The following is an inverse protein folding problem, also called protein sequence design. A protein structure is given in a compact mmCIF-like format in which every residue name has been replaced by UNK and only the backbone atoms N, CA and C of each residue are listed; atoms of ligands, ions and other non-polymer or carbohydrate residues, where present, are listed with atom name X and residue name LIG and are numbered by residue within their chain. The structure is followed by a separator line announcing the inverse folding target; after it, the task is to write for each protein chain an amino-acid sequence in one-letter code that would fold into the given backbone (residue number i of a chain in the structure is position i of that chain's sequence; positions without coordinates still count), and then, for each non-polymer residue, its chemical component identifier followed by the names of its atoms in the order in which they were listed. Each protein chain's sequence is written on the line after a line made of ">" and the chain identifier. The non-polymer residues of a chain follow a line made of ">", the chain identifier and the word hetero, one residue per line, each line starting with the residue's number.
data_IF_512767577151
#
_entry.id   IF_512767577151
#
_cell.length_a   1.000
_cell.length_b   1.000
_cell.length_c   1.000
_cell.angle_alpha   90.00
_cell.angle_beta   90.00
_cell.angle_gamma   90.00
#
_symmetry.space_group_name_H-M   'P 1'
#
loop_
_entity.id
_entity.type
_entity.pdbx_description
1 polymer ?
#
# COMPACT_ATOMS: atom_id res chain seq x y z
N UNK A 1 -7.69 -20.62 -34.10
CA UNK A 1 -8.52 -20.42 -32.75
C UNK A 1 -7.63 -21.85 -32.32
N UNK A 2 -6.51 -21.77 -31.37
CA UNK A 2 -6.48 -22.55 -29.99
C UNK A 2 -6.52 -21.98 -28.66
N UNK A 3 -7.70 -23.12 -28.20
CA UNK A 3 -8.18 -22.36 -26.66
C UNK A 3 -7.35 -23.12 -26.09
N UNK A 4 -6.08 -22.90 -25.61
CA UNK A 4 -5.27 -23.61 -24.38
C UNK A 4 -6.57 -23.47 -22.87
N UNK A 5 -7.17 -24.67 -22.67
CA UNK A 5 -7.81 -24.37 -21.73
C UNK A 5 -6.70 -25.07 -20.20
N UNK A 6 -7.07 -24.58 -19.23
CA UNK A 6 -6.60 -24.76 -17.80
C UNK A 6 -6.63 -26.31 -17.70
N UNK A 7 -5.45 -27.05 -17.61
CA UNK A 7 -5.49 -28.47 -17.44
C UNK A 7 -5.97 -28.94 -15.70
N UNK A 8 -5.69 -28.06 -15.24
CA UNK A 8 -5.77 -27.97 -13.61
C UNK A 8 -6.20 -27.28 -13.01
N UNK A 9 -6.75 -26.97 -11.63
CA UNK A 9 -7.18 -26.05 -11.18
C UNK A 9 -6.04 -24.42 -10.75
N UNK A 10 -6.07 -23.71 -11.13
CA UNK A 10 -5.55 -22.65 -10.74
C UNK A 10 -5.32 -21.54 -9.63
N UNK A 11 -4.99 -21.91 -8.58
CA UNK A 11 -5.19 -20.73 -7.39
C UNK A 11 -4.65 -19.79 -7.83
N UNK A 12 -5.22 -18.62 -7.75
CA UNK A 12 -4.55 -17.30 -7.62
C UNK A 12 -3.68 -17.19 -6.91
N UNK A 13 -2.15 -16.50 -7.08
CA UNK A 13 -1.37 -16.10 -6.14
C UNK A 13 -1.41 -14.38 -5.98
N UNK A 14 -2.00 -13.80 -6.69
CA UNK A 14 -1.58 -12.61 -7.04
C UNK A 14 -3.42 -12.29 -7.44
N UNK A 15 -3.88 -10.96 -6.88
CA UNK A 15 -5.18 -10.08 -7.51
C UNK A 15 -4.51 -9.15 -8.06
N UNK A 16 -5.40 -9.05 -9.21
CA UNK A 16 -4.88 -7.60 -10.30
C UNK A 16 -6.17 -6.67 -10.06
N UNK A 17 -5.67 -5.56 -9.67
CA UNK A 17 -6.76 -4.53 -9.73
C UNK A 17 -6.19 -4.16 -10.80
N UNK A 18 -7.40 -3.39 -11.86
CA UNK A 18 -6.99 -2.47 -12.96
C UNK A 18 -8.61 -2.18 -13.56
N UNK A 19 -8.26 -1.10 -14.23
CA UNK A 19 -9.48 -0.32 -14.99
C UNK A 19 -9.62 -1.34 -16.71
N UNK A 20 -10.55 -1.61 -17.13
CA UNK A 20 -10.62 -2.25 -17.97
C UNK A 20 -10.37 -1.91 -19.45
N UNK A 21 -10.50 0.17 -18.98
CA UNK A 21 -10.11 0.59 -20.07
C UNK A 21 -8.50 0.97 -20.79
N UNK A 22 -7.87 0.26 -20.15
CA UNK A 22 -6.34 0.62 -19.98
C UNK A 22 -5.85 -0.35 -21.83
N UNK A 23 -5.04 0.04 -22.68
CA UNK A 23 -4.57 -0.64 -23.35
C UNK A 23 -3.89 -2.52 -22.75
N UNK A 24 -4.59 -3.27 -23.42
CA UNK A 24 -4.07 -4.56 -23.11
C UNK A 24 -2.59 -4.59 -22.83
N UNK A 25 -1.95 -4.26 -24.02
CA UNK A 25 -0.20 -4.38 -24.26
C UNK A 25 0.63 -3.90 -23.04
N UNK A 26 -0.10 -2.53 -22.41
CA UNK A 26 0.43 -1.41 -21.29
C UNK A 26 0.04 -2.78 -19.97
N UNK A 27 -0.87 -3.22 -19.62
CA UNK A 27 -1.77 -3.98 -18.96
C UNK A 27 -0.65 -4.89 -18.56
N UNK A 28 -0.56 -5.56 -19.94
CA UNK A 28 0.34 -7.00 -20.11
C UNK A 28 1.86 -6.35 -19.10
N UNK A 29 2.54 -5.39 -19.78
CA UNK A 29 3.76 -4.93 -19.32
C UNK A 29 4.00 -4.76 -18.01
N UNK A 30 2.90 -4.48 -17.31
CA UNK A 30 3.00 -4.21 -15.93
C UNK A 30 3.10 -5.54 -15.41
N UNK A 31 2.41 -6.37 -15.57
CA UNK A 31 2.28 -7.92 -15.05
C UNK A 31 3.27 -8.75 -15.27
N UNK A 32 3.88 -8.63 -16.66
CA UNK A 32 5.25 -9.29 -16.83
C UNK A 32 6.71 -8.75 -16.19
N UNK A 33 6.64 -7.56 -15.97
CA UNK A 33 7.28 -6.60 -15.46
C UNK A 33 7.07 -6.73 -13.43
N UNK A 34 6.16 -7.01 -13.16
CA UNK A 34 5.87 -7.32 -11.62
C UNK A 34 6.06 -8.97 -11.63
N UNK A 35 5.50 -9.89 -12.37
CA UNK A 35 6.73 -11.30 -12.31
C UNK A 35 8.02 -11.61 -12.44
N UNK A 36 8.61 -10.84 -13.12
CA UNK A 36 10.36 -10.30 -13.46
C UNK A 36 10.77 -9.90 -12.43
N UNK A 37 10.20 -8.74 -11.74
CA UNK A 37 10.81 -8.56 -10.56
C UNK A 37 10.53 -9.10 -9.04
N UNK A 38 9.33 -9.73 -8.76
CA UNK A 38 8.80 -10.62 -7.82
C UNK A 38 9.77 -11.82 -8.15
N UNK A 39 9.91 -12.33 -8.97
CA UNK A 39 10.62 -13.50 -9.84
C UNK A 39 9.81 -14.48 -9.85
N UNK A 40 8.77 -14.37 -10.43
CA UNK A 40 7.11 -15.23 -10.07
C UNK A 40 7.63 -16.35 -11.04
N UNK A 41 7.24 -17.52 -10.23
CA UNK A 41 6.82 -18.99 -11.36
C UNK A 41 6.00 -18.99 -12.53
N UNK A 42 6.64 -19.64 -13.24
CA UNK A 42 5.56 -19.87 -14.56
C UNK A 42 4.47 -20.66 -14.17
N UNK A 43 4.17 -21.30 -12.85
CA UNK A 43 3.25 -21.55 -12.07
C UNK A 43 2.52 -21.16 -11.57
N UNK A 44 2.70 -19.56 -11.58
CA UNK A 44 2.00 -18.92 -10.69
C UNK A 44 0.85 -18.27 -11.39
N UNK A 45 -0.14 -17.89 -10.54
CA UNK A 45 -1.55 -17.59 -11.53
C UNK A 45 -1.96 -15.68 -11.35
N UNK A 46 -2.40 -15.47 -11.67
CA UNK A 46 -3.32 -14.02 -11.68
C UNK A 46 -4.75 -13.73 -11.70
N UNK A 47 -5.32 -13.85 -11.07
CA UNK A 47 -6.74 -13.62 -10.95
C UNK A 47 -6.80 -12.12 -11.69
N UNK A 48 -7.82 -11.77 -12.84
CA UNK A 48 -8.22 -10.77 -13.38
C UNK A 48 -9.44 -10.42 -13.74
N UNK A 49 -10.03 -9.66 -12.91
CA UNK A 49 -11.87 -9.79 -13.60
C UNK A 49 -12.19 -9.59 -14.65
N UNK A 50 -11.60 -8.75 -15.04
CA UNK A 50 -12.17 -9.24 -17.15
C UNK A 50 -11.76 -10.68 -17.42
N UNK A 51 -10.67 -11.68 -16.96
CA UNK A 51 -10.88 -12.29 -17.57
C UNK A 51 -11.41 -14.02 -17.06
N UNK A 52 -11.65 -13.73 -15.83
CA UNK A 52 -11.69 -14.64 -14.95
C UNK A 52 -13.23 -14.78 -14.41
N UNK A 53 -13.93 -13.73 -14.71
CA UNK A 53 -15.59 -13.51 -14.03
C UNK A 53 -16.35 -14.13 -15.68
N UNK A 54 -16.86 -15.16 -15.82
CA UNK A 54 -18.18 -15.43 -16.37
C UNK A 54 -18.65 -14.52 -17.43
N UNK A 55 -18.50 -14.03 -18.85
CA UNK A 55 -18.79 -12.19 -19.20
C UNK A 55 -20.12 -12.71 -20.20
N UNK A 56 -20.74 -13.82 -20.26
CA UNK A 56 -21.58 -14.48 -20.16
C UNK A 56 -23.03 -14.72 -19.08
N UNK A 57 -22.86 -14.79 -17.78
CA UNK A 57 -23.23 -14.32 -17.06
C UNK A 57 -22.83 -14.19 -15.49
N UNK A 58 -22.64 -12.80 -16.41
CA UNK A 58 -21.56 -12.02 -15.14
C UNK A 58 -22.44 -11.66 -13.83
N UNK A 59 -23.52 -11.48 -13.28
CA UNK A 59 -24.60 -11.93 -12.17
C UNK A 59 -24.28 -13.06 -11.68
N UNK A 60 -23.93 -14.01 -11.62
CA UNK A 60 -23.64 -15.51 -10.95
C UNK A 60 -22.04 -14.95 -10.33
N UNK A 61 -21.23 -14.25 -10.94
CA UNK A 61 -19.81 -13.62 -10.11
C UNK A 61 -20.08 -12.42 -9.67
N UNK A 62 -20.47 -11.50 -9.62
CA UNK A 62 -21.01 -10.28 -9.32
C UNK A 62 -22.17 -10.35 -8.21
N UNK A 63 -22.21 -11.24 -7.03
CA UNK A 63 -23.42 -11.07 -6.02
C UNK A 63 -23.82 -10.11 -5.21
N UNK A 64 -24.97 -10.14 -4.99
CA UNK A 64 -25.47 -8.78 -4.34
C UNK A 64 -24.76 -8.37 -2.70
N UNK A 65 -24.51 -9.09 -2.12
CA UNK A 65 -23.11 -8.91 -1.24
C UNK A 65 -21.66 -8.66 -2.01
N UNK A 66 -21.65 -7.33 -1.48
CA UNK A 66 -20.29 -7.69 -2.49
C UNK A 66 -18.90 -8.01 -2.03
N UNK A 67 -18.82 -9.00 -0.75
CA UNK A 67 -17.92 -9.58 0.44
C UNK A 67 -18.10 -11.12 0.00
N UNK A 68 -19.56 -11.06 -0.81
CA UNK A 68 -19.70 -12.62 -1.36
C UNK A 68 -19.31 -13.23 -2.89
N UNK A 69 -18.39 -11.95 -3.25
CA UNK A 69 -18.16 -11.95 -4.89
C UNK A 69 -16.96 -12.70 -5.16
N UNK A 70 -16.85 -13.14 -6.84
CA UNK A 70 -15.53 -13.68 -7.06
C UNK A 70 -14.65 -13.26 -6.39
N UNK A 71 -14.57 -12.12 -6.79
CA UNK A 71 -13.70 -10.69 -6.27
C UNK A 71 -12.81 -10.91 -4.46
N UNK A 72 -13.93 -10.90 -3.92
CA UNK A 72 -13.18 -11.11 -2.30
C UNK A 72 -12.68 -12.37 -2.25
N UNK A 73 -13.26 -13.77 -3.21
CA UNK A 73 -12.60 -14.46 -2.37
C UNK A 73 -11.55 -14.42 -2.85
N UNK A 74 -11.52 -14.16 -4.04
CA UNK A 74 -9.88 -13.83 -5.10
C UNK A 74 -8.78 -13.52 -4.32
N UNK A 75 -9.10 -12.23 -3.66
CA UNK A 75 -8.34 -11.46 -2.98
C UNK A 75 -7.81 -12.36 -1.22
N UNK A 76 -9.05 -12.94 -0.52
CA UNK A 76 -8.24 -14.22 0.16
C UNK A 76 -7.86 -14.82 0.31
N UNK A 77 -7.33 -15.15 -0.77
CA UNK A 77 -6.77 -16.67 -1.78
C UNK A 77 -5.31 -16.12 -1.93
N UNK A 78 -5.14 -14.73 -2.59
CA UNK A 78 -3.95 -14.51 -2.75
C UNK A 78 -3.10 -13.56 -1.76
N UNK A 79 -1.65 -13.51 -1.99
CA UNK A 79 -0.23 -13.38 -1.22
C UNK A 79 -0.69 -11.79 -1.31
N UNK A 80 -1.06 -10.94 -2.39
CA UNK A 80 -0.88 -9.47 -2.14
C UNK A 80 -1.61 -8.93 -3.95
N UNK A 81 -1.88 -8.29 -3.97
CA UNK A 81 -2.35 -7.52 -4.82
C UNK A 81 -1.52 -6.54 -5.79
N UNK A 82 -2.27 -6.51 -6.74
CA UNK A 82 -1.00 -5.83 -8.16
C UNK A 82 -2.09 -4.71 -8.45
N UNK A 83 -1.76 -3.40 -8.49
CA UNK A 83 -2.89 -2.82 -9.10
C UNK A 83 -2.04 -2.16 -9.74
N UNK A 84 -2.67 -1.64 -10.87
CA UNK A 84 -2.58 -1.45 -12.20
C UNK A 84 -2.78 -0.16 -12.80
N UNK A 85 -2.09 0.70 -12.56
CA UNK A 85 -1.99 2.19 -12.89
C UNK A 85 -2.00 2.81 -14.32
N UNK A 86 -3.31 2.72 -15.31
CA UNK A 86 -3.15 3.37 -16.31
C UNK A 86 -3.12 4.86 -16.33
N UNK A 87 -2.37 5.39 -17.75
CA UNK A 87 -1.64 6.45 -17.50
C UNK A 87 -2.73 7.92 -17.30
N UNK A 88 -4.17 7.61 -17.00
CA UNK A 88 -4.86 8.54 -16.53
C UNK A 88 -5.22 8.37 -14.54
N UNK A 89 -4.79 7.24 -14.43
CA UNK A 89 -5.25 7.02 -12.41
C UNK A 89 -6.39 5.64 -12.65
N UNK A 90 -6.97 6.06 -13.58
CA UNK A 90 -8.88 5.45 -13.54
C UNK A 90 -9.38 4.15 -12.60
N UNK A 91 -8.08 3.57 -12.28
CA UNK A 91 -8.52 2.61 -11.01
C UNK A 91 -8.51 3.54 -9.82
N UNK A 92 -8.61 4.67 -9.06
CA UNK A 92 -8.49 5.57 -8.18
C UNK A 92 -10.22 6.19 -8.71
N UNK A 93 -10.86 6.20 -9.73
CA UNK A 93 -12.38 6.72 -10.12
C UNK A 93 -12.98 5.29 -10.07
N UNK A 94 -13.01 4.18 -9.91
CA UNK A 94 -13.38 3.18 -10.14
C UNK A 94 -14.03 2.30 -8.63
N UNK A 95 -15.53 2.13 -8.71
CA UNK A 95 -15.83 2.14 -7.37
C UNK A 95 -15.58 0.77 -7.13
N UNK A 96 -15.96 -0.43 -8.16
CA UNK A 96 -14.79 -1.86 -7.43
C UNK A 96 -13.38 -1.72 -7.45
N UNK A 97 -12.64 -0.79 -7.90
CA UNK A 97 -11.41 -0.75 -7.60
C UNK A 97 -10.67 0.00 -5.90
N UNK A 98 -11.35 0.95 -6.21
CA UNK A 98 -11.94 1.49 -4.85
C UNK A 98 -12.15 0.64 -3.57
N UNK A 99 -13.49 -0.61 -3.96
CA UNK A 99 -13.89 -1.87 -3.29
C UNK A 99 -12.67 -2.57 -2.69
N UNK A 100 -11.72 -2.73 -3.68
CA UNK A 100 -10.54 -3.27 -3.64
C UNK A 100 -9.39 -3.23 -2.70
N UNK A 101 -8.87 -1.93 -3.14
CA UNK A 101 -8.41 -1.30 -1.98
C UNK A 101 -8.74 -0.92 -0.82
N UNK A 102 -9.69 -0.57 -0.61
CA UNK A 102 -10.99 -0.16 0.65
C UNK A 102 -10.59 -1.86 1.27
N UNK A 103 -10.57 -2.50 1.10
CA UNK A 103 -10.80 -4.21 1.59
C UNK A 103 -9.49 -4.72 1.98
N UNK A 104 -8.56 -4.15 1.45
CA UNK A 104 -7.04 -4.60 1.34
C UNK A 104 -6.67 -3.64 3.41
N UNK A 105 -6.75 -2.73 2.62
CA UNK A 105 -7.19 -1.58 4.25
C UNK A 105 -7.97 -2.13 5.18
N UNK A 106 -8.89 -2.53 5.03
CA UNK A 106 -9.51 -3.74 6.24
C UNK A 106 -9.10 -4.94 6.22
N UNK A 107 -8.82 -5.48 5.81
CA UNK A 107 -8.06 -7.30 5.24
C UNK A 107 -6.56 -7.08 6.47
N UNK A 108 -7.09 -7.40 7.56
CA UNK A 108 -6.55 -8.32 9.04
C UNK A 108 -6.99 -9.61 8.10
N UNK A 109 -6.17 -10.62 6.89
CA UNK A 109 -6.54 -11.64 6.69
C UNK A 109 -5.99 -12.92 7.76
N UNK A 110 -7.56 -13.59 7.68
CA UNK A 110 -6.98 -14.62 9.31
C UNK A 110 -6.46 -15.91 8.00
N UNK A 111 -5.37 -16.25 8.33
CA UNK A 111 -4.85 -17.31 8.12
C UNK A 111 -4.97 -18.49 9.50
N UNK A 112 -5.93 -19.43 9.09
CA UNK A 112 -5.82 -21.11 9.74
C UNK A 112 -5.00 -21.47 9.47
N UNK A 113 -3.84 -21.83 10.48
CA UNK A 113 -2.90 -22.82 10.29
C UNK A 113 -2.82 -23.34 11.75
N UNK A 114 -3.53 -24.93 11.89
CA UNK A 114 -3.07 -25.51 12.76
C UNK A 114 -2.91 -25.02 14.46
N UNK A 115 -4.30 -24.38 14.48
CA UNK A 115 -5.02 -24.03 15.78
C UNK A 115 -4.04 -22.67 16.07
N UNK A 116 -3.13 -21.80 15.26
CA UNK A 116 -2.63 -20.56 15.53
C UNK A 116 -3.09 -19.56 14.50
N UNK A 117 -4.04 -18.74 14.68
CA UNK A 117 -4.80 -17.25 14.04
C UNK A 117 -3.15 -16.32 14.22
N UNK A 118 -2.52 -16.58 13.06
CA UNK A 118 -2.04 -15.78 12.23
C UNK A 118 -2.47 -14.57 11.44
N UNK A 119 -2.84 -13.29 11.48
CA UNK A 119 -2.82 -12.19 10.82
C UNK A 119 -1.82 -11.63 9.65
N UNK A 120 -2.51 -12.52 8.84
CA UNK A 120 -1.69 -12.07 7.86
C UNK A 120 -2.17 -10.78 6.83
N UNK A 121 -0.85 -9.65 6.17
CA UNK A 121 -1.50 -8.57 5.39
C UNK A 121 -1.56 -9.05 4.12
N UNK A 122 -2.08 -8.49 2.82
CA UNK A 122 -1.83 -8.46 1.85
C UNK A 122 -0.85 -7.68 1.29
N UNK A 123 0.30 -7.93 0.51
CA UNK A 123 1.11 -7.57 -0.60
C UNK A 123 -0.06 -6.45 -1.02
N UNK A 124 0.66 -5.17 -0.84
CA UNK A 124 0.10 -4.00 -2.17
C UNK A 124 1.40 -3.61 -2.87
N UNK A 125 1.65 -4.28 -4.06
CA UNK A 125 2.07 -3.70 -5.59
C UNK A 125 1.60 -2.93 -6.39
N UNK A 126 2.02 -1.75 -6.84
CA UNK A 126 1.70 -0.89 -7.51
C UNK A 126 2.71 -1.03 -9.35
N UNK A 127 1.83 -1.01 -10.37
CA UNK A 127 2.43 -1.49 -11.57
C UNK A 127 1.84 -0.12 -12.26
N UNK A 128 2.78 0.59 -13.35
CA UNK A 128 2.22 1.49 -13.75
C UNK A 128 3.82 1.77 -14.99
N UNK A 129 2.83 2.59 -16.87
CA UNK A 129 3.70 2.77 -17.84
C UNK A 129 4.00 3.83 -17.65
N UNK A 130 5.59 4.65 -18.01
CA UNK A 130 5.63 6.03 -18.04
C UNK A 130 5.04 6.87 -19.31
N UNK A 131 6.23 7.89 -19.98
CA UNK A 131 5.56 8.32 -21.11
C UNK A 131 6.11 7.98 -22.10
N UNK A 132 7.00 6.70 -21.70
CA UNK A 132 7.59 6.03 -23.36
C UNK A 132 7.25 4.28 -23.12
N UNK A 133 5.90 4.28 -22.81
CA UNK A 133 5.72 3.25 -22.69
C UNK A 133 6.27 1.75 -21.78
N UNK A 134 7.34 2.38 -20.99
CA UNK A 134 8.02 1.63 -20.28
C UNK A 134 6.94 1.56 -18.87
N UNK A 135 6.86 -0.11 -18.41
CA UNK A 135 6.62 -0.93 -17.30
C UNK A 135 7.50 -0.15 -15.96
N UNK A 136 7.33 0.30 -15.25
CA UNK A 136 7.45 0.14 -13.55
C UNK A 136 6.83 0.01 -12.58
N UNK A 137 7.10 -1.40 -11.36
CA UNK A 137 6.55 -1.65 -10.60
C UNK A 137 6.97 -0.94 -9.02
N UNK A 138 6.45 -0.63 -8.46
CA UNK A 138 6.41 -0.43 -6.80
C UNK A 138 5.95 -1.78 -6.14
N UNK A 139 6.70 -2.26 -4.77
CA UNK A 139 6.63 -3.62 -4.39
C UNK A 139 6.29 -2.87 -2.92
N UNK A 140 5.49 -3.52 -2.00
CA UNK A 140 5.60 -3.80 -0.90
C UNK A 140 6.51 -4.38 -0.61
N UNK A 141 7.42 -4.10 0.37
CA UNK A 141 8.73 -5.04 0.93
C UNK A 141 9.60 -5.25 -0.26
N UNK A 142 10.47 -5.63 0.03
CA UNK A 142 11.61 -6.43 -1.07
C UNK A 142 11.09 -7.65 -2.15
N UNK A 143 11.74 -7.66 -3.03
CA UNK A 143 10.78 -8.14 -4.05
C UNK A 143 12.29 -9.10 -4.70
N UNK A 144 12.39 -10.71 -5.51
CA UNK A 144 12.93 -11.62 -5.86
C UNK A 144 14.22 -11.62 -5.28
N UNK A 145 15.35 -11.12 -6.15
CA UNK A 145 16.88 -11.23 -5.57
C UNK A 145 17.22 -10.22 -4.84
N UNK A 146 16.48 -9.03 -4.45
CA UNK A 146 16.34 -8.16 -2.88
C UNK A 146 16.51 -8.93 -1.84
N UNK A 147 15.37 -9.67 -1.24
CA UNK A 147 14.79 -10.06 -0.40
C UNK A 147 15.69 -11.01 0.44
N UNK A 148 16.75 -11.79 -0.85
CA UNK A 148 18.34 -12.32 -0.61
C UNK A 148 19.11 -11.87 0.00
N UNK A 149 19.08 -10.28 -0.34
CA UNK A 149 20.42 -9.73 -0.16
C UNK A 149 19.98 -9.35 1.81
N UNK A 150 21.58 -9.07 2.20
CA UNK A 150 21.67 -8.19 3.42
C UNK A 150 20.38 -7.14 3.24
N UNK A 151 19.42 -6.83 4.34
CA UNK A 151 18.34 -6.28 4.50
C UNK A 151 18.43 -4.85 3.64
N UNK A 152 19.85 -4.29 4.54
CA UNK A 152 20.11 -2.58 3.66
C UNK A 152 20.39 -2.74 2.20
N UNK A 153 21.33 -3.72 1.77
CA UNK A 153 21.63 -3.44 0.55
C UNK A 153 20.29 -3.88 -0.41
N UNK A 154 19.46 -4.54 -0.39
CA UNK A 154 18.26 -5.26 -0.54
C UNK A 154 17.49 -3.88 -0.76
N UNK A 155 17.55 -2.92 0.13
CA UNK A 155 17.05 -1.68 -0.08
C UNK A 155 17.48 -0.75 -0.76
N UNK A 156 18.73 -0.51 -0.99
CA UNK A 156 19.25 0.46 -2.08
C UNK A 156 18.85 -0.17 -3.16
N UNK A 157 19.02 -1.14 -3.57
CA UNK A 157 18.41 -2.02 -4.97
C UNK A 157 17.21 -1.62 -5.58
N UNK A 158 16.18 -1.96 -4.17
CA UNK A 158 14.88 -1.38 -4.38
C UNK A 158 14.66 0.08 -4.35
N UNK A 159 15.03 0.92 -4.01
CA UNK A 159 15.22 2.42 -4.15
C UNK A 159 15.78 2.48 -5.68
N UNK A 160 16.79 2.06 -6.03
CA UNK A 160 17.19 2.51 -7.55
C UNK A 160 16.13 1.97 -8.32
N UNK A 161 15.71 0.39 -8.31
CA UNK A 161 15.09 0.45 -9.36
C UNK A 161 13.38 1.14 -9.76
N UNK A 162 13.28 1.49 -8.08
CA UNK A 162 11.84 2.58 -8.19
C UNK A 162 11.49 3.94 -8.57
N UNK A 163 13.11 4.23 -8.45
CA UNK A 163 13.42 5.74 -8.80
C UNK A 163 12.72 6.51 -9.69
N UNK A 164 11.95 5.23 -11.12
CA UNK A 164 11.96 5.96 -12.11
C UNK A 164 10.00 5.97 -12.48
N UNK A 165 9.22 5.67 -11.35
CA UNK A 165 7.89 5.19 -11.08
C UNK A 165 7.57 6.54 -11.53
N UNK A 166 6.33 6.76 -12.19
CA UNK A 166 5.53 7.76 -12.66
C UNK A 166 4.67 8.20 -11.19
N UNK A 167 5.69 8.77 -10.85
CA UNK A 167 4.75 10.06 -9.36
C UNK A 167 3.63 10.78 -9.69
N UNK A 168 3.49 11.54 -10.45
CA UNK A 168 2.25 12.39 -10.93
C UNK A 168 0.65 11.11 -10.98
N UNK A 169 1.01 9.90 -10.94
CA UNK A 169 0.16 8.88 -10.93
C UNK A 169 -0.40 8.66 -9.51
N UNK A 170 1.08 8.46 -8.16
CA UNK A 170 0.51 8.32 -7.13
C UNK A 170 0.06 9.28 -6.67
N UNK A 171 0.25 10.29 -7.26
CA UNK A 171 -0.22 12.08 -6.49
C UNK A 171 -1.89 11.85 -6.86
N UNK A 172 -2.58 11.41 -7.96
CA UNK A 172 -3.83 11.30 -8.13
C UNK A 172 -4.43 10.11 -6.76
N UNK A 173 -3.30 8.92 -6.34
CA UNK A 173 -4.49 8.15 -5.27
C UNK A 173 -4.30 9.50 -3.59
N UNK A 174 -3.34 10.58 -4.08
CA UNK A 174 -4.11 11.22 -2.84
C UNK A 174 -4.98 12.00 -2.78
N UNK A 175 -6.07 12.29 -3.59
CA UNK A 175 -7.23 12.82 -3.86
C UNK A 175 -8.54 12.05 -4.40
N UNK A 176 -8.33 10.25 -3.91
CA UNK A 176 -9.03 9.60 -3.65
C UNK A 176 -10.27 9.66 -3.07
N UNK A 177 -11.48 9.86 -3.57
CA UNK A 177 -12.87 9.93 -2.82
C UNK A 177 -13.58 8.74 -3.32
N UNK A 178 -13.53 7.78 -2.57
CA UNK A 178 -14.56 6.19 -2.88
C UNK A 178 -16.38 6.85 -3.24
N UNK A 179 -16.82 7.99 -2.54
CA UNK A 179 -18.07 8.44 -2.76
C UNK A 179 -18.06 9.13 -4.22
N UNK A 180 -17.30 9.50 -4.94
CA UNK A 180 -17.32 10.29 -5.94
C UNK A 180 -16.90 8.99 -7.43
N UNK A 181 -16.43 7.64 -6.58
CA UNK A 181 -16.51 6.98 -7.82
C UNK A 181 -17.22 6.41 -8.89
N UNK A 182 -16.85 6.73 -10.18
CA UNK A 182 -17.71 6.53 -11.35
C UNK A 182 -18.12 4.56 -11.05
N UNK A 183 -19.42 4.55 -11.66
CA UNK A 183 -19.44 3.04 -11.88
C UNK A 183 -20.60 2.44 -13.32
N UNK A 184 -20.84 1.40 -13.44
CA UNK A 184 -21.42 1.16 -14.62
C UNK A 184 -22.79 1.00 -14.38
N UNK A 185 -22.95 0.15 -13.42
CA UNK A 185 -23.85 0.10 -12.64
C UNK A 185 -24.36 0.72 -11.11
N UNK A 186 -25.44 1.56 -10.97
CA UNK A 186 -25.84 2.44 -9.44
C UNK A 186 -26.17 1.46 -8.58
N UNK A 187 -26.40 -0.03 -8.94
CA UNK A 187 -26.60 -0.37 -7.94
C UNK A 187 -25.47 -1.01 -7.09
N UNK A 188 -24.39 -0.92 -7.93
CA UNK A 188 -22.94 -1.46 -7.24
C UNK A 188 -22.37 -0.35 -6.27
N UNK A 189 -22.66 0.94 -6.35
CA UNK A 189 -22.03 1.82 -6.00
C UNK A 189 -22.99 1.80 -4.82
N UNK A 190 -24.48 1.45 -4.29
CA UNK A 190 -25.18 1.21 -3.24
C UNK A 190 -24.40 0.50 -2.77
N UNK A 191 -25.02 -1.04 -3.37
CA UNK A 191 -23.79 -2.08 -2.54
C UNK A 191 -22.56 -2.28 -1.92
N UNK A 192 -21.98 -1.58 -2.72
CA UNK A 192 -20.17 -1.52 -2.31
C UNK A 192 -20.25 -0.35 -1.18
N UNK A 193 -20.84 1.05 -1.30
CA UNK A 193 -20.68 1.87 -0.43
C UNK A 193 -21.50 1.15 1.22
N UNK A 194 -22.92 0.88 0.94
CA UNK A 194 -23.12 0.16 2.29
C UNK A 194 -22.40 -1.02 2.89
N UNK A 195 -21.36 -1.65 1.95
CA UNK A 195 -20.34 -2.82 2.40
C UNK A 195 -19.04 -2.19 3.49
N UNK A 196 -18.73 -0.79 2.86
CA UNK A 196 -17.77 -0.30 3.60
C UNK A 196 -18.20 0.55 5.03
N UNK A 197 -19.45 1.07 4.52
CA UNK A 197 -20.34 1.37 5.66
C UNK A 197 -20.52 0.44 7.03
N UNK A 198 -20.69 -0.58 6.48
CA UNK A 198 -21.20 -1.66 7.71
C UNK A 198 -20.12 -1.87 8.03
N UNK A 199 -19.75 -1.68 9.87
CA UNK A 199 -18.96 -2.43 10.40
C UNK A 199 -18.52 -4.25 9.95
N UNK A 200 -17.66 -4.90 10.14
CA UNK A 200 -17.47 -6.75 9.77
C UNK A 200 -18.62 -7.24 10.49
N UNK A 201 -19.34 -6.50 11.82
CA UNK A 201 -19.83 -7.78 12.11
C UNK A 201 -21.79 -7.24 12.48
N UNK A 202 -21.77 -6.43 11.42
CA UNK A 202 -23.47 -6.38 10.78
C UNK A 202 -23.50 -6.76 9.66
N UNK A 203 -24.42 -7.29 9.37
CA UNK A 203 -25.51 -8.21 8.40
C UNK A 203 -26.41 -7.44 8.04
N UNK A 204 -26.17 -7.00 6.74
CA UNK A 204 -26.81 -6.07 6.32
C UNK A 204 -28.16 -6.72 5.15
N UNK A 205 -28.94 -6.86 4.62
CA UNK A 205 -29.41 -7.27 3.81
C UNK A 205 -28.95 -6.30 2.46
N UNK A 206 -28.70 -6.48 1.42
CA UNK A 206 -28.30 -5.85 0.85
C UNK A 206 -29.31 -6.04 -0.90
N UNK A 207 -30.40 -7.19 -0.59
CA UNK A 207 -31.17 -6.91 -1.86
C UNK A 207 -32.02 -5.84 -2.15
N UNK A 208 -32.50 -5.52 -0.72
CA UNK A 208 -33.80 -4.31 -0.71
C UNK A 208 -33.12 -2.79 -0.90
N UNK A 209 -32.08 -2.46 -0.73
CA UNK A 209 -30.91 -1.52 -1.30
C UNK A 209 -31.28 -0.58 -2.03
N UNK A 210 -31.50 0.47 -1.80
CA UNK A 210 -31.98 1.30 -2.53
C UNK A 210 -31.06 2.88 -2.42
N UNK A 211 -30.33 2.92 -1.74
CA UNK A 211 -29.46 4.19 -0.92
C UNK A 211 -28.17 3.83 -0.21
N UNK A 212 -27.18 4.18 -0.02
CA UNK A 212 -26.15 4.64 0.75
C UNK A 212 -26.10 5.54 1.92
N UNK A 213 -25.43 5.75 3.09
CA UNK A 213 -25.41 6.34 4.17
C UNK A 213 -23.95 7.82 3.60
N UNK A 214 -24.80 8.91 3.04
CA UNK A 214 -23.65 9.34 2.28
C UNK A 214 -23.30 10.49 3.28
N UNK A 215 -22.02 10.53 2.99
CA UNK A 215 -20.89 11.25 4.29
C UNK A 215 -20.80 10.33 5.19
N UNK A 216 -20.94 9.09 5.28
CA UNK A 216 -20.52 8.20 6.80
C UNK A 216 -19.03 7.75 6.47
N UNK A 217 -18.79 8.45 8.11
CA UNK A 217 -17.53 8.41 8.83
C UNK A 217 -16.70 7.49 8.23
N UNK A 218 -16.98 6.11 7.91
CA UNK A 218 -16.00 5.36 7.11
C UNK A 218 -15.49 5.37 5.89
N UNK A 219 -16.22 6.26 5.10
CA UNK A 219 -15.98 6.72 3.54
C UNK A 219 -14.66 7.20 3.78
N UNK A 220 -14.54 8.43 4.70
CA UNK A 220 -13.18 9.13 4.75
C UNK A 220 -12.53 8.60 5.53
N UNK A 221 -12.43 7.47 6.29
CA UNK A 221 -11.37 6.85 7.24
C UNK A 221 -10.85 5.35 6.01
N UNK A 222 -11.44 5.19 4.71
CA UNK A 222 -11.09 4.57 3.62
C UNK A 222 -10.50 5.51 2.69
N UNK A 223 -10.62 6.72 2.38
CA UNK A 223 -10.10 7.64 1.57
C UNK A 223 -8.83 7.66 2.42
N UNK A 224 -8.85 8.32 3.64
CA UNK A 224 -7.41 8.96 4.48
C UNK A 224 -6.23 7.44 4.64
N UNK A 225 -6.64 6.51 4.71
CA UNK A 225 -5.87 5.40 4.48
C UNK A 225 -5.15 5.03 3.24
N UNK A 226 -5.52 5.28 2.17
CA UNK A 226 -5.44 5.34 1.04
C UNK A 226 -4.05 6.56 0.88
N UNK A 227 -4.70 7.52 0.77
CA UNK A 227 -4.13 8.74 0.79
C UNK A 227 -2.61 8.45 1.54
N UNK A 228 -2.56 8.04 2.87
CA UNK A 228 -2.04 7.91 3.74
C UNK A 228 -0.86 6.51 2.99
N UNK A 229 -1.36 5.70 2.67
CA UNK A 229 -0.64 4.17 1.86
C UNK A 229 -0.21 5.32 0.48
N UNK A 230 -0.28 5.49 -0.18
CA UNK A 230 0.03 6.28 -1.61
C UNK A 230 1.28 7.50 -1.00
N UNK A 231 0.57 8.10 -0.35
CA UNK A 231 1.67 9.35 0.21
C UNK A 231 3.44 8.31 0.87
N UNK A 232 3.22 7.05 1.88
CA UNK A 232 4.32 6.15 1.85
C UNK A 232 4.85 5.73 0.74
N UNK A 233 4.22 5.25 -0.27
CA UNK A 233 4.83 4.62 -1.38
C UNK A 233 5.66 5.66 -2.19
N UNK A 234 5.13 6.74 -2.10
CA UNK A 234 5.60 8.25 -3.09
C UNK A 234 6.81 9.46 -2.58
N UNK A 235 7.03 8.84 -0.99
CA UNK A 235 7.73 9.87 -0.08
C UNK A 235 9.59 9.70 -1.17
N UNK A 236 10.03 8.45 -0.63
CA UNK A 236 11.35 8.46 -1.62
C UNK A 236 11.77 9.24 -2.92
N UNK A 237 10.83 8.62 -3.82
CA UNK A 237 10.71 9.46 -4.89
C UNK A 237 10.31 11.18 -4.76
N UNK A 238 9.66 11.49 -4.31
CA UNK A 238 9.59 12.81 -3.87
C UNK A 238 10.51 13.47 -3.81
N UNK A 239 11.02 13.38 -2.14
CA UNK A 239 12.50 13.92 -1.80
C UNK A 239 13.66 13.93 -2.74
N UNK A 240 13.55 12.66 -3.35
CA UNK A 240 14.85 12.13 -5.17
C UNK A 240 14.72 13.32 -6.09
N UNK A 241 13.44 13.55 -6.24
CA UNK A 241 12.73 14.57 -7.47
C UNK A 241 12.95 15.96 -6.90
N UNK A 242 13.21 16.18 -5.75
CA UNK A 242 12.97 17.52 -5.22
C UNK A 242 11.47 18.43 -4.71
N UNK A 243 10.50 17.25 -4.71
CA UNK A 243 9.15 17.64 -4.97
C UNK A 243 8.68 17.61 -3.40
N UNK A 244 7.86 18.97 -2.92
CA UNK A 244 7.38 19.24 -1.68
C UNK A 244 6.34 17.86 -1.11
N UNK A 245 7.01 17.66 0.10
CA UNK A 245 6.29 16.33 0.63
C UNK A 245 5.51 16.69 2.22
N UNK A 246 4.76 18.43 1.81
CA UNK A 246 3.83 18.60 2.50
C UNK A 246 2.58 17.94 2.54
N UNK A 247 2.14 18.25 1.27
CA UNK A 247 1.23 17.04 0.77
C UNK A 247 0.91 15.33 1.53
N UNK A 248 2.37 15.10 1.33
CA UNK A 248 2.41 13.40 1.67
C UNK A 248 2.04 13.49 3.31
N UNK A 249 2.60 14.66 4.21
CA UNK A 249 2.98 14.52 5.70
C UNK A 249 1.02 15.31 5.95
N UNK A 250 0.27 16.22 4.91
CA UNK A 250 -0.85 16.06 5.81
C UNK A 250 -1.84 14.80 5.09
N UNK A 251 -1.24 13.86 4.38
CA UNK A 251 -2.17 12.46 3.94
C UNK A 251 -1.95 11.93 5.16
N UNK A 252 -0.20 11.35 5.70
CA UNK A 252 -0.43 10.76 6.75
C UNK A 252 -0.81 10.61 7.80
N UNK A 253 -0.72 12.14 8.21
CA UNK A 253 -1.57 12.68 9.45
C UNK A 253 -3.35 12.71 9.64
N UNK A 254 -4.00 12.55 8.42
CA UNK A 254 -4.94 12.45 7.94
C UNK A 254 -5.65 11.17 8.55
N UNK A 255 -4.55 10.26 8.34
CA UNK A 255 -4.99 8.85 8.77
C UNK A 255 -4.58 8.57 10.17
N UNK A 256 -5.84 8.48 11.17
CA UNK A 256 -5.64 8.28 12.71
C UNK A 256 -5.75 7.00 12.82
N UNK A 257 -5.79 6.05 11.98
CA UNK A 257 -6.05 4.66 12.08
C UNK A 257 -5.07 4.23 11.90
N UNK A 258 -4.00 4.60 11.64
CA UNK A 258 -2.55 4.21 11.16
C UNK A 258 -2.06 3.76 12.27
N UNK A 259 -1.75 2.77 12.26
CA UNK A 259 -0.75 1.81 13.50
C UNK A 259 0.85 1.30 13.35
N UNK A 260 0.58 1.28 11.79
CA UNK A 260 2.12 0.66 11.45
C UNK A 260 2.32 1.91 9.96
N UNK A 261 3.46 2.00 10.59
CA UNK A 261 4.44 2.91 8.99
C UNK A 261 5.57 2.06 8.95
N UNK A 262 6.00 1.92 8.16
CA UNK A 262 7.03 0.75 7.72
C UNK A 262 7.94 2.10 6.41
N UNK A 263 9.20 2.64 6.27
CA UNK A 263 9.44 3.71 4.90
C UNK A 263 10.95 3.21 5.70
N UNK A 264 11.69 3.04 3.58
CA UNK A 264 12.75 2.93 3.49
C UNK A 264 13.26 4.24 2.67
N UNK A 265 14.13 4.83 3.43
CA UNK A 265 14.59 6.25 2.36
C UNK A 265 15.82 5.98 2.12
N UNK A 266 16.29 4.40 2.34
CA UNK A 266 17.88 4.21 2.07
C UNK A 266 18.89 4.57 0.71
N UNK A 267 19.14 5.08 0.33
CA UNK A 267 20.94 5.65 -0.75
C UNK A 267 19.55 6.88 -0.55
N UNK A 268 19.12 7.49 -0.33
CA UNK A 268 18.11 9.00 -0.62
C UNK A 268 19.08 10.33 0.49
N UNK A 269 20.20 10.48 -0.38
CA UNK A 269 21.48 11.33 -0.20
C UNK A 269 20.50 12.47 0.30
N UNK A 270 19.55 12.94 -0.20
CA UNK A 270 18.83 14.56 -0.22
C UNK A 270 17.87 14.40 1.03
N UNK A 271 18.00 13.39 1.34
CA UNK A 271 17.04 13.48 2.83
C UNK A 271 17.81 14.02 4.12
N UNK A 272 17.61 15.23 4.70
CA UNK A 272 18.02 15.35 5.71
C UNK A 272 17.44 15.66 6.72
N UNK A 273 17.60 16.13 8.20
CA UNK A 273 16.80 16.23 9.50
C UNK A 273 15.62 16.92 9.19
N UNK A 274 15.73 17.98 8.57
CA UNK A 274 14.32 18.70 7.88
C UNK A 274 13.40 17.90 7.53
N UNK A 275 13.49 17.32 6.42
CA UNK A 275 12.67 15.98 5.80
C UNK A 275 12.26 14.94 6.81
N UNK A 276 13.24 14.66 8.00
CA UNK A 276 12.62 13.15 8.86
C UNK A 276 12.04 14.29 9.97
N UNK A 277 11.74 15.71 10.08
CA UNK A 277 11.14 16.18 11.17
C UNK A 277 9.64 15.99 10.69
N UNK A 278 9.61 16.65 9.35
CA UNK A 278 8.49 16.65 8.51
C UNK A 278 7.75 15.28 8.51
N UNK A 279 8.31 14.67 8.48
CA UNK A 279 8.01 12.91 8.48
C UNK A 279 7.69 12.55 9.90
N UNK A 280 8.28 12.89 10.95
CA UNK A 280 7.85 12.41 12.35
C UNK A 280 6.82 13.28 12.69
N UNK A 281 6.46 14.57 12.40
CA UNK A 281 5.73 15.61 13.12
C UNK A 281 4.19 14.67 12.21
N UNK A 282 4.21 14.46 11.32
CA UNK A 282 3.11 13.87 10.61
C UNK A 282 2.57 12.50 10.95
N UNK A 283 3.34 11.83 11.80
CA UNK A 283 2.47 10.54 12.09
C UNK A 283 1.31 10.48 13.50
N UNK A 284 0.83 9.39 12.83
CA UNK A 284 -0.44 9.64 13.82
C UNK A 284 -0.25 9.13 15.17
N UNK A 285 -1.11 9.53 15.87
CA UNK A 285 -0.35 9.73 17.71
C UNK A 285 -0.73 8.23 18.37
N UNK A 286 -1.57 7.16 17.42
CA UNK A 286 -1.60 6.07 17.72
C UNK A 286 -1.02 4.94 17.17
N UNK A 287 0.11 5.67 16.48
CA UNK A 287 1.28 4.88 16.02
C UNK A 287 1.62 3.78 16.91
N UNK A 288 1.99 2.87 16.76
CA UNK A 288 2.24 0.93 17.55
C UNK A 288 3.41 0.78 17.41
N UNK A 289 3.51 0.85 15.66
CA UNK A 289 4.92 0.05 15.04
C UNK A 289 5.84 1.24 14.04
N UNK A 290 7.00 2.06 14.32
CA UNK A 290 7.19 2.73 13.41
C UNK A 290 8.82 2.03 13.35
N UNK A 291 9.10 2.27 12.02
CA UNK A 291 10.06 1.20 11.15
C UNK A 291 10.74 2.31 9.87
N UNK A 292 11.79 2.73 10.49
CA UNK A 292 12.44 3.56 8.73
C UNK A 292 13.72 3.38 8.77
N UNK A 293 13.71 3.09 7.86
CA UNK A 293 15.35 2.48 7.10
C UNK A 293 15.77 3.57 6.34
N UNK A 294 17.11 4.47 6.81
CA UNK A 294 17.17 5.90 6.89
C UNK A 294 18.92 5.23 6.51
N UNK A 295 19.23 3.86 5.84
CA UNK A 295 20.93 4.33 5.52
C UNK A 295 21.35 4.88 4.30
N UNK A 296 22.51 5.33 4.46
CA UNK A 296 23.41 6.17 2.92
C UNK A 296 22.42 7.15 2.97
N UNK A 297 21.64 7.98 3.82
CA UNK A 297 21.03 9.55 3.82
C UNK A 297 21.65 10.40 4.35
N UNK A 298 21.21 11.52 4.22
CA UNK A 298 21.91 12.61 4.11
C UNK A 298 21.75 13.00 5.61
N UNK A 299 21.55 12.46 6.41
CA UNK A 299 20.87 12.42 7.85
C UNK A 299 22.33 12.98 8.70
N UNK A 300 21.65 13.92 9.75
CA UNK A 300 22.88 14.32 10.52
C UNK A 300 22.96 14.27 12.13
N UNK A 301 21.38 14.19 12.36
CA UNK A 301 21.35 13.76 14.05
C UNK A 301 19.46 13.03 14.05
N UNK A 302 19.28 12.91 15.04
CA UNK A 302 18.59 12.61 15.65
C UNK A 302 17.45 13.33 16.49
N UNK A 303 17.95 14.84 16.67
CA UNK A 303 17.02 15.58 17.02
C UNK A 303 15.81 15.99 17.02
N UNK A 304 15.14 15.50 15.89
CA UNK A 304 13.46 16.05 15.85
C UNK A 304 13.13 15.15 16.85
N UNK A 305 13.09 14.08 17.28
CA UNK A 305 12.39 13.22 18.05
C UNK A 305 12.92 14.09 19.73
N UNK A 306 11.60 14.82 19.57
CA UNK A 306 11.51 15.75 20.78
C UNK A 306 9.90 14.96 21.55
N UNK A 307 10.18 15.46 22.70
CA UNK A 307 8.64 15.24 23.63
C UNK A 307 7.40 15.83 22.54
N UNK A 308 7.40 16.68 21.82
CA UNK A 308 6.14 17.01 20.85
C UNK A 308 5.71 15.98 20.05
N UNK A 309 6.40 15.06 19.64
CA UNK A 309 5.95 14.16 18.56
C UNK A 309 5.17 13.29 19.52
N UNK A 310 3.72 13.08 18.88
CA UNK A 310 2.62 12.92 19.39
C UNK A 310 2.45 11.10 19.15
N UNK A 311 3.11 10.75 18.41
CA UNK A 311 3.10 9.20 18.54
C UNK A 311 4.20 8.58 19.32
N UNK A 312 5.00 9.05 20.45
CA UNK A 312 6.04 8.18 21.21
C UNK A 312 5.40 7.44 22.00
N UNK A 313 4.32 8.34 22.76
CA UNK A 313 3.67 7.60 24.21
C UNK A 313 2.44 5.86 23.96
N UNK A 314 2.29 5.97 22.09
CA UNK A 314 1.62 4.89 21.68
C UNK A 314 2.59 3.68 21.15
N UNK A 315 3.71 3.97 20.70
CA UNK A 315 4.97 3.22 20.78
C UNK A 315 4.93 1.99 20.78
N UNK A 316 4.98 1.15 20.50
CA UNK A 316 5.34 -0.63 21.17
C UNK A 316 6.55 -1.13 20.60
N UNK A 317 6.61 -0.65 19.06
CA UNK A 317 8.03 -1.13 18.59
C UNK A 317 8.47 -0.16 17.30
N UNK A 318 9.76 0.72 17.96
CA UNK A 318 10.81 0.89 17.12
C UNK A 318 12.35 0.58 16.15
N UNK A 319 11.92 1.28 15.20
CA UNK A 319 12.63 0.15 14.82
C UNK A 319 13.37 1.25 13.56
N UNK A 320 15.01 2.23 13.99
CA UNK A 320 15.00 2.89 13.30
C UNK A 320 16.89 2.49 12.84
N UNK A 321 16.91 2.54 11.11
CA UNK A 321 18.45 2.09 10.49
C UNK A 321 18.93 2.98 10.03
N UNK A 322 20.23 3.38 10.35
CA UNK A 322 20.50 5.09 10.13
C UNK A 322 22.19 4.47 9.65
N UNK A 323 22.75 3.44 9.04
CA UNK A 323 24.09 3.07 9.08
C UNK A 323 24.50 3.42 7.21
N UNK A 324 25.91 4.18 7.74
CA UNK A 324 26.39 4.46 6.32
C UNK A 324 26.06 6.26 6.26
N UNK A 325 25.63 6.68 7.22
CA UNK A 325 25.27 8.15 7.19
C UNK A 325 26.87 8.73 7.54
N UNK A 326 27.39 8.83 6.27
CA UNK A 326 28.42 9.87 6.70
C UNK A 326 29.13 10.88 7.55
N UNK A 327 27.66 11.88 7.89
CA UNK A 327 27.48 12.87 8.13
C UNK A 327 26.89 13.01 9.62
N UNK A 328 26.69 11.76 9.74
CA UNK A 328 25.77 11.20 11.12
C UNK A 328 26.34 11.83 12.49
N UNK A 329 26.05 12.41 13.25
CA UNK A 329 26.71 13.52 14.58
C UNK A 329 26.37 12.86 15.83
N UNK A 330 25.17 12.78 16.24
CA UNK A 330 24.13 12.34 17.47
C UNK A 330 23.16 12.25 17.44
N UNK A 331 22.66 10.89 18.61
CA UNK A 331 21.38 10.75 18.63
C UNK A 331 20.72 11.24 20.00
N UNK A 332 21.11 11.92 20.36
CA UNK A 332 20.73 12.95 21.39
C UNK A 332 19.16 12.96 22.20
N UNK A 333 18.52 13.62 20.80
CA UNK A 333 17.03 13.87 20.70
C UNK A 333 16.33 12.65 20.81
N UNK A 334 16.76 11.29 20.57
CA UNK A 334 16.29 10.09 20.74
C UNK A 334 16.23 9.52 21.93
N UNK A 335 17.51 9.58 22.10
CA UNK A 335 17.57 9.70 23.82
C UNK A 335 16.55 10.19 25.02
N UNK A 336 16.22 11.40 24.52
CA UNK A 336 15.30 12.29 25.56
C UNK A 336 13.88 11.80 24.82
N UNK A 337 13.62 11.52 23.76
CA UNK A 337 11.99 10.82 23.27
C UNK A 337 12.09 9.72 24.34
N UNK A 338 13.15 8.64 24.13
CA UNK A 338 13.08 7.54 25.20
C UNK A 338 12.07 7.86 26.04
N UNK A 339 12.61 8.95 27.12
CA UNK A 339 11.30 8.58 28.14
C UNK A 339 10.16 8.97 27.95
N UNK A 340 9.57 8.84 26.78
CA UNK A 340 8.47 9.20 26.37
C UNK A 340 7.25 8.58 26.44
N UNK A 341 8.25 6.99 25.51
CA UNK A 341 7.67 5.88 25.03
C UNK A 341 8.12 5.02 26.26
N UNK A 342 6.59 5.27 27.06
CA UNK A 342 6.33 4.20 28.55
C UNK A 342 5.60 2.75 27.63
N UNK A 343 4.99 2.60 26.38
CA UNK A 343 4.95 1.44 25.86
C UNK A 343 5.96 0.48 25.14
N UNK A 344 6.55 1.03 25.12
CA UNK A 344 8.08 0.74 24.06
C UNK A 344 7.89 -1.14 24.61
N UNK A 345 8.42 -2.05 23.55
CA UNK A 345 8.31 -3.35 24.14
C UNK A 345 9.52 -3.91 23.41
N UNK A 346 10.11 -3.51 21.97
CA UNK A 346 11.01 -3.54 20.88
C UNK A 346 11.49 -2.44 20.42
N UNK A 347 12.90 -2.48 20.81
CA UNK A 347 13.47 -1.29 20.13
C UNK A 347 14.75 -1.84 19.70
N UNK A 348 14.80 -1.12 18.45
CA UNK A 348 16.45 -2.13 17.30
C UNK A 348 16.50 -0.84 16.75
N UNK A 349 18.00 -0.48 17.02
CA UNK A 349 19.14 0.66 16.16
C UNK A 349 20.28 -0.01 15.63
N UNK A 350 20.25 0.34 14.51
CA UNK A 350 21.31 -0.09 13.67
C UNK A 350 22.48 1.43 13.07
N UNK A 351 23.23 1.22 13.71
CA UNK A 351 24.46 2.25 13.90
C UNK A 351 25.63 1.97 13.30
N UNK A 352 26.17 1.95 12.44
CA UNK A 352 27.25 1.34 12.10
C UNK A 352 27.83 2.02 10.92
N UNK A 353 29.30 2.49 11.29
CA UNK A 353 29.98 2.78 10.15
C UNK A 353 30.71 1.83 8.92
N UNK A 354 30.01 2.09 7.40
CA UNK A 354 30.43 0.66 6.49
C UNK A 354 31.59 1.01 5.91
#
# INVERSE_FOLDING_TARGET
>A
MVEIMAIQVQRPQWFVSHAWSEPVCKFLACLEQHALVRELSSSTFYWVCAYANNQHSVDEDIKINPRSTSFYRAMQMSEGVLLVLDSAGRPFERIWCCFEEAILEATEAIEHREGNWSRRRLLLDVGATDTHDKAHVLTDGLAGAESRMIGIIGLHHKAARERHFPLDLLEKGLKVKIEDAHVTENIDKVRILNSIALSRLETCDFEHLQSYPTGDPNFQRVDEALHSHFALASWYGFVLQGRCTELLATAIKADVGRKIVQLSLTGCQNFFDHELDVLIQSLPSELRVLRLDLGFSGLETLDMFTSSVQCLKSLVQLKLRFTGSAHFRTAAGLGVAMREMENIMYLELWCAEL
#
